data_IF_075595110332
#
_entry.id   IF_075595110332
#
_cell.length_a   1.000
_cell.length_b   1.000
_cell.length_c   1.000
_cell.angle_alpha   90.00
_cell.angle_beta   90.00
_cell.angle_gamma   90.00
#
_symmetry.space_group_name_H-M   'P 1'
#
loop_
_entity.id
_entity.type
_entity.pdbx_description
1 polymer ?
#
# COMPACT_ATOMS: atom_id res chain seq x y z
N UNK A 1 13.12 -13.04 37.03
CA UNK A 1 13.92 -14.00 37.51
C UNK A 1 13.22 -15.31 38.57
N UNK A 2 12.12 -15.22 38.80
CA UNK A 2 11.43 -16.24 39.89
C UNK A 2 10.98 -17.79 38.99
N UNK A 3 10.69 -17.43 38.01
CA UNK A 3 11.04 -18.61 36.77
C UNK A 3 12.35 -18.90 35.88
N UNK A 4 12.74 -18.19 35.45
CA UNK A 4 14.01 -18.56 34.53
C UNK A 4 14.96 -18.68 34.86
N UNK A 5 15.51 -18.06 36.64
CA UNK A 5 16.64 -17.99 37.72
C UNK A 5 17.61 -16.95 37.15
N UNK A 6 17.67 -17.20 35.58
CA UNK A 6 18.77 -16.18 34.95
C UNK A 6 18.03 -15.75 33.52
N UNK A 7 18.40 -14.66 33.38
CA UNK A 7 18.48 -14.11 32.34
C UNK A 7 18.79 -14.64 30.55
N UNK A 8 19.78 -15.85 31.04
CA UNK A 8 20.09 -16.51 29.73
C UNK A 8 19.06 -17.38 29.88
N UNK A 9 18.36 -18.08 30.39
CA UNK A 9 17.29 -19.29 29.94
C UNK A 9 15.90 -18.41 29.59
N UNK A 10 16.10 -17.26 29.46
CA UNK A 10 14.70 -16.44 28.85
C UNK A 10 14.48 -16.45 27.50
N UNK A 11 13.27 -17.25 27.10
CA UNK A 11 13.27 -17.27 25.71
C UNK A 11 13.28 -16.30 24.90
N UNK A 12 13.81 -16.41 23.79
CA UNK A 12 14.29 -15.00 22.64
C UNK A 12 12.79 -14.13 22.78
N UNK A 13 12.06 -14.68 22.48
CA UNK A 13 10.30 -14.44 22.16
C UNK A 13 9.99 -13.31 23.22
N UNK A 14 10.14 -13.97 24.57
CA UNK A 14 9.40 -13.61 25.55
C UNK A 14 10.07 -12.01 26.30
N UNK A 15 11.41 -12.67 25.97
CA UNK A 15 12.62 -11.41 26.42
C UNK A 15 12.39 -10.02 25.81
N UNK A 16 12.55 -11.05 23.94
CA UNK A 16 12.63 -9.57 23.12
C UNK A 16 11.04 -8.56 22.85
N UNK A 17 9.95 -9.33 23.46
CA UNK A 17 8.38 -8.32 22.83
C UNK A 17 8.38 -7.98 24.48
N UNK A 18 9.00 -8.20 25.87
CA UNK A 18 9.51 -7.45 26.53
C UNK A 18 10.46 -6.43 26.94
N UNK A 19 11.16 -6.37 25.70
CA UNK A 19 11.53 -4.65 25.72
C UNK A 19 10.99 -3.50 25.81
N UNK A 20 11.46 -2.64 26.03
CA UNK A 20 10.61 -0.93 25.80
C UNK A 20 10.55 -1.20 23.96
N UNK A 21 10.02 -0.60 23.57
CA UNK A 21 9.85 -0.06 22.32
C UNK A 21 10.97 1.18 21.91
N UNK A 22 11.72 1.14 20.70
CA UNK A 22 12.63 2.48 20.38
C UNK A 22 11.50 3.27 19.90
N UNK A 23 12.12 4.82 19.98
CA UNK A 23 11.08 5.74 19.68
C UNK A 23 10.60 5.65 18.40
N UNK A 24 9.06 5.71 17.62
CA UNK A 24 8.77 5.66 16.37
C UNK A 24 8.50 3.95 16.32
N UNK A 25 9.25 3.29 16.83
CA UNK A 25 9.05 1.46 16.58
C UNK A 25 7.98 1.38 17.24
N UNK A 26 7.44 -0.27 16.83
CA UNK A 26 6.65 -1.06 17.61
C UNK A 26 7.42 -2.51 18.59
N UNK A 27 9.12 -2.33 18.18
CA UNK A 27 9.58 -3.05 18.74
C UNK A 27 10.83 -3.01 19.77
N UNK A 28 11.40 -3.47 20.73
CA UNK A 28 12.43 -2.93 21.20
C UNK A 28 14.11 -3.37 20.55
N UNK A 29 15.04 -3.02 20.89
CA UNK A 29 16.56 -3.30 20.00
C UNK A 29 16.69 -4.29 19.63
N UNK A 30 16.16 -5.75 20.73
CA UNK A 30 16.35 -6.78 20.32
C UNK A 30 15.43 -7.13 19.20
N UNK A 31 14.59 -7.18 18.98
CA UNK A 31 13.76 -7.69 17.75
C UNK A 31 14.05 -6.40 16.64
N UNK A 32 14.69 -5.12 16.92
CA UNK A 32 14.91 -4.17 15.85
C UNK A 32 16.01 -4.99 15.13
N UNK A 33 16.95 -5.71 15.54
CA UNK A 33 17.83 -5.90 15.41
C UNK A 33 17.77 -7.30 14.19
N UNK A 34 16.82 -8.13 15.12
CA UNK A 34 16.70 -9.59 14.20
C UNK A 34 15.80 -9.27 13.03
N UNK A 35 15.07 -8.36 12.91
CA UNK A 35 14.08 -8.07 12.27
C UNK A 35 14.79 -7.55 10.94
N UNK A 36 15.80 -6.40 11.48
CA UNK A 36 16.62 -5.64 10.40
C UNK A 36 17.39 -6.26 9.72
N UNK A 37 17.86 -7.05 9.68
CA UNK A 37 18.95 -7.82 9.35
C UNK A 37 18.39 -9.20 8.78
N UNK A 38 17.39 -9.67 9.42
CA UNK A 38 16.82 -10.69 8.26
C UNK A 38 15.86 -10.60 6.98
N UNK A 39 15.43 -8.77 7.26
CA UNK A 39 14.71 -7.97 6.11
C UNK A 39 16.01 -7.65 5.14
N UNK A 40 16.93 -7.67 5.45
CA UNK A 40 18.02 -6.62 4.29
C UNK A 40 18.71 -8.27 4.05
N UNK A 41 19.11 -9.26 4.60
CA UNK A 41 19.28 -10.78 3.90
C UNK A 41 18.15 -10.68 2.69
N UNK A 42 16.68 -10.87 3.07
CA UNK A 42 15.64 -11.69 2.07
C UNK A 42 15.55 -10.42 0.99
N UNK A 43 15.87 -8.64 1.46
CA UNK A 43 15.58 -8.16 0.25
C UNK A 43 16.91 -8.24 -1.05
N UNK A 44 18.41 -8.24 -0.10
CA UNK A 44 19.95 -8.21 -0.82
C UNK A 44 20.06 -9.21 -1.41
N UNK A 45 19.53 -10.62 -0.82
CA UNK A 45 19.64 -11.88 -1.27
C UNK A 45 18.38 -12.35 -2.92
N UNK A 46 17.40 -11.41 -2.96
CA UNK A 46 16.58 -11.74 -4.05
C UNK A 46 16.68 -10.93 -5.17
N UNK A 47 17.01 -12.30 -6.01
CA UNK A 47 17.50 -11.81 -7.43
C UNK A 47 16.49 -11.00 -8.14
N UNK A 48 15.01 -11.52 -7.74
CA UNK A 48 14.37 -10.46 -8.37
C UNK A 48 13.24 -9.48 -7.90
N UNK A 49 14.33 -9.15 -6.62
CA UNK A 49 14.12 -7.82 -5.94
C UNK A 49 13.05 -6.60 -6.97
N UNK A 50 11.92 -6.41 -7.19
CA UNK A 50 11.93 -5.41 -7.68
C UNK A 50 12.40 -3.54 -7.89
N UNK A 51 13.11 -3.52 -7.28
CA UNK A 51 14.24 -2.28 -7.68
C UNK A 51 15.33 -2.86 -8.33
N UNK A 52 15.67 -3.62 -8.48
CA UNK A 52 17.38 -4.33 -9.08
C UNK A 52 16.78 -4.36 -10.75
N UNK A 53 17.94 -3.93 -11.17
CA UNK A 53 18.15 -3.78 -12.78
C UNK A 53 17.83 -4.58 -13.57
N UNK A 54 16.79 -5.03 -14.70
CA UNK A 54 16.22 -6.03 -15.46
C UNK A 54 15.21 -6.41 -14.59
N UNK A 55 14.83 -6.36 -13.45
CA UNK A 55 13.73 -7.27 -12.99
C UNK A 55 12.45 -6.32 -13.52
N UNK A 56 12.24 -5.31 -13.77
CA UNK A 56 11.24 -4.31 -14.55
C UNK A 56 12.38 -3.01 -15.16
N UNK A 57 11.57 -2.47 -16.11
CA UNK A 57 11.34 -1.37 -16.62
C UNK A 57 11.67 -0.06 -16.10
N UNK A 58 12.39 0.95 -16.12
CA UNK A 58 11.85 2.49 -15.40
C UNK A 58 10.80 2.99 -15.23
N UNK A 59 9.91 2.57 -16.15
CA UNK A 59 8.37 3.24 -16.36
C UNK A 59 7.60 2.02 -15.37
N UNK A 60 8.11 0.89 -15.37
CA UNK A 60 6.68 -0.03 -14.75
C UNK A 60 7.91 0.24 -13.13
N UNK A 61 8.65 0.19 -12.63
CA UNK A 61 9.45 0.57 -11.28
C UNK A 61 8.36 2.42 -10.60
N UNK A 62 8.45 3.05 -11.95
CA UNK A 62 8.22 4.48 -11.24
C UNK A 62 6.34 3.81 -10.55
N UNK A 63 5.48 3.32 -11.84
CA UNK A 63 4.72 3.19 -11.55
C UNK A 63 3.83 2.01 -10.10
N UNK A 64 5.02 0.90 -9.96
CA UNK A 64 5.18 0.37 -8.40
C UNK A 64 5.06 0.82 -7.34
N UNK A 65 6.25 1.62 -7.34
CA UNK A 65 6.31 3.20 -6.17
C UNK A 65 5.51 3.79 -5.70
N UNK A 66 4.15 3.77 -6.55
CA UNK A 66 2.96 4.44 -6.31
C UNK A 66 1.62 3.77 -6.00
N UNK A 67 1.80 2.27 -6.04
CA UNK A 67 1.19 1.70 -5.39
C UNK A 67 0.90 2.03 -4.12
N UNK A 68 0.01 1.30 -3.50
CA UNK A 68 -0.87 1.28 -2.34
C UNK A 68 -1.46 0.23 -1.63
N UNK A 69 -1.23 0.08 -0.39
CA UNK A 69 -2.47 -0.88 0.20
C UNK A 69 -4.03 -0.47 0.30
N UNK A 70 -3.95 0.79 0.36
CA UNK A 70 -5.35 1.09 0.48
C UNK A 70 -5.93 1.32 -1.07
N UNK A 71 -5.22 1.67 -2.34
CA UNK A 71 -5.56 0.99 -3.77
C UNK A 71 -5.90 -0.25 -3.70
N UNK A 72 -4.72 -1.35 -3.18
CA UNK A 72 -5.52 -2.99 -3.01
C UNK A 72 -6.92 -3.36 -2.55
N UNK A 73 -6.83 -2.86 -1.71
CA UNK A 73 -8.06 -2.83 -0.63
C UNK A 73 -9.25 -2.48 -1.35
N UNK A 74 -9.00 -1.16 -1.91
CA UNK A 74 -10.24 -0.66 -2.96
C UNK A 74 -10.77 -1.83 -3.96
N UNK A 75 -9.38 -2.44 -5.25
CA UNK A 75 -10.48 -3.02 -5.74
C UNK A 75 -10.59 -4.23 -5.20
N UNK A 76 -9.68 -5.16 -3.82
CA UNK A 76 -10.49 -6.34 -3.83
C UNK A 76 -11.18 -6.55 -2.67
N UNK A 77 -11.94 -5.76 -2.43
CA UNK A 77 -12.18 -5.79 -0.77
C UNK A 77 -14.14 -5.34 -0.73
N UNK A 78 -14.38 -6.33 -0.45
CA UNK A 78 -15.89 -6.55 -0.52
C UNK A 78 -16.71 -4.98 -0.23
N UNK A 79 -17.24 -4.55 -0.98
CA UNK A 79 -17.66 -3.46 -0.54
C UNK A 79 -17.45 -1.99 0.02
N UNK A 80 -15.60 -2.08 0.16
CA UNK A 80 -15.13 -0.67 0.78
C UNK A 80 -14.85 0.08 -0.41
N UNK A 81 -15.78 0.99 0.02
CA UNK A 81 -15.76 2.27 -1.29
C UNK A 81 -14.80 3.07 -0.35
N UNK A 82 -14.24 3.30 1.09
CA UNK A 82 -13.90 4.29 1.78
C UNK A 82 -12.48 3.63 2.47
N UNK A 83 -11.49 5.01 2.52
CA UNK A 83 -10.01 4.12 3.16
C UNK A 83 -9.57 5.12 3.52
N UNK A 84 -8.14 5.11 4.38
CA UNK A 84 -6.99 6.16 4.34
C UNK A 84 -6.06 6.00 3.30
N UNK A 85 -5.27 7.19 3.26
CA UNK A 85 -4.46 7.33 2.46
C UNK A 85 -3.43 6.12 2.47
N UNK A 86 -3.10 6.38 3.85
CA UNK A 86 -2.14 5.52 4.50
C UNK A 86 -2.99 4.30 5.45
N UNK A 87 -2.61 2.95 5.71
CA UNK A 87 -3.79 1.78 5.90
C UNK A 87 -3.00 1.50 7.31
N UNK A 88 -1.89 1.84 7.44
CA UNK A 88 -0.71 1.68 8.48
C UNK A 88 -1.08 2.85 9.90
N UNK A 89 -1.48 3.95 9.21
CA UNK A 89 -1.46 5.12 10.27
C UNK A 89 -2.96 5.43 10.65
N UNK A 90 -3.38 6.03 11.93
CA UNK A 90 -4.92 5.97 12.13
C UNK A 90 -5.71 7.13 11.24
N UNK A 91 -6.88 6.77 11.07
CA UNK A 91 -7.19 8.16 10.52
C UNK A 91 -7.11 9.48 11.36
N UNK A 92 -6.99 9.79 12.47
CA UNK A 92 -7.24 10.72 13.40
C UNK A 92 -5.46 11.40 13.31
N UNK A 93 -4.54 10.22 13.02
CA UNK A 93 -3.10 11.01 12.56
C UNK A 93 -2.99 11.01 11.75
N UNK A 94 -3.40 11.19 10.51
CA UNK A 94 -2.95 11.65 9.36
C UNK A 94 -3.90 12.39 8.49
N UNK A 95 -3.73 13.34 7.67
CA UNK A 95 -4.47 14.75 7.14
C UNK A 95 -5.12 14.18 6.18
N UNK A 96 -6.73 14.68 5.77
CA UNK A 96 -7.31 14.07 4.83
C UNK A 96 -7.97 12.98 5.05
N UNK A 97 -7.75 12.01 6.53
CA UNK A 97 -8.78 10.63 7.00
C UNK A 97 -9.20 10.08 5.93
N UNK A 98 -10.32 9.86 6.16
CA UNK A 98 -11.23 8.44 5.41
C UNK A 98 -11.40 9.50 3.97
N UNK A 99 -11.23 8.75 2.68
CA UNK A 99 -11.40 9.25 1.34
C UNK A 99 -12.08 8.21 0.75
N UNK A 100 -12.82 8.34 -0.30
CA UNK A 100 -13.56 7.64 -1.05
C UNK A 100 -12.70 6.87 -1.97
N UNK A 101 -12.92 5.76 -2.88
CA UNK A 101 -11.77 5.08 -3.19
C UNK A 101 -11.25 5.56 -4.87
N UNK A 102 -12.29 6.30 -5.07
CA UNK A 102 -12.24 7.06 -6.77
C UNK A 102 -10.95 7.73 -6.40
N UNK A 103 -10.82 8.33 -4.99
CA UNK A 103 -9.42 9.73 -4.78
C UNK A 103 -8.05 8.79 -4.70
N UNK A 104 -8.12 7.14 -4.59
CA UNK A 104 -7.04 7.29 -4.72
C UNK A 104 -6.71 6.21 -5.93
N UNK A 105 -5.01 6.63 -6.36
CA UNK A 105 -4.71 6.42 -7.28
C UNK A 105 -4.66 5.02 -7.64
N UNK A 106 -4.92 4.67 -8.98
CA UNK A 106 -4.93 3.13 -9.46
C UNK A 106 -3.77 3.20 -10.25
N UNK A 107 -2.93 1.98 -10.66
CA UNK A 107 -2.35 1.15 -10.73
C UNK A 107 -2.09 1.04 -12.50
N UNK A 108 -1.19 2.12 -13.22
CA UNK A 108 -1.32 2.23 -14.58
C UNK A 108 -0.50 1.03 -15.26
N UNK A 109 -1.23 -0.35 -15.82
CA UNK A 109 -0.91 -1.13 -15.85
C UNK A 109 -0.18 -1.42 -17.56
N UNK A 110 -0.60 0.06 -18.29
CA UNK A 110 0.13 0.65 -19.86
C UNK A 110 1.28 0.01 -20.10
N UNK A 111 2.18 0.59 -19.28
CA UNK A 111 3.69 -0.28 -18.82
C UNK A 111 4.04 -1.68 -19.42
N UNK A 112 3.15 -2.44 -18.90
CA UNK A 112 3.05 -4.02 -19.69
C UNK A 112 3.06 -4.11 -20.72
N UNK A 113 2.28 -3.67 -21.25
CA UNK A 113 1.59 -3.88 -22.71
C UNK A 113 2.71 -4.43 -23.52
N UNK A 114 2.14 -5.49 -23.77
CA UNK A 114 3.34 -6.45 -25.31
C UNK A 114 3.43 -5.53 -26.36
N UNK A 115 4.10 -5.34 -27.20
CA UNK A 115 4.10 -4.67 -28.84
C UNK A 115 4.04 -5.60 -29.94
N UNK A 116 4.64 -6.79 -29.68
CA UNK A 116 4.83 -8.04 -30.36
C UNK A 116 3.40 -8.91 -29.79
N UNK A 117 2.89 -9.52 -30.74
CA UNK A 117 2.03 -10.92 -30.23
C UNK A 117 3.01 -11.38 -29.96
N UNK A 118 2.80 -12.24 -28.53
CA UNK A 118 2.94 -13.72 -28.46
C UNK A 118 3.12 -14.66 -29.35
N UNK A 119 3.33 -15.01 -30.29
CA UNK A 119 2.97 -16.50 -31.18
C UNK A 119 2.21 -17.65 -29.90
N UNK A 120 2.91 -17.83 -29.02
CA UNK A 120 2.14 -18.90 -27.65
C UNK A 120 0.67 -18.18 -27.19
N UNK A 121 0.93 -16.87 -27.28
CA UNK A 121 -0.52 -16.37 -26.63
C UNK A 121 -1.13 -15.68 -27.61
N UNK A 122 -1.85 -16.25 -28.08
CA UNK A 122 -2.39 -15.70 -29.40
C UNK A 122 -3.58 -14.07 -29.15
N UNK A 123 -3.09 -12.94 -29.17
CA UNK A 123 -3.91 -12.08 -28.51
C UNK A 123 -5.88 -12.58 -28.27
N UNK A 124 -6.13 -13.17 -27.26
CA UNK A 124 -7.93 -12.78 -26.99
C UNK A 124 -8.43 -11.33 -27.17
N UNK A 125 -9.12 -11.05 -28.18
CA UNK A 125 -9.62 -9.61 -28.21
C UNK A 125 -10.42 -9.65 -26.96
N UNK A 126 -9.47 -8.43 -26.30
CA UNK A 126 -10.52 -8.33 -24.59
C UNK A 126 -11.64 -7.35 -25.35
N UNK A 127 -12.91 -7.83 -24.98
CA UNK A 127 -13.94 -7.11 -25.18
C UNK A 127 -13.97 -5.98 -23.84
N UNK A 128 -12.71 -6.03 -23.10
CA UNK A 128 -13.17 -5.05 -21.73
C UNK A 128 -12.53 -3.91 -22.70
N UNK A 129 -13.87 -2.64 -22.50
CA UNK A 129 -14.42 -1.71 -22.57
C UNK A 129 -13.68 -0.84 -21.43
N UNK A 130 -12.64 -0.03 -21.07
CA UNK A 130 -12.52 0.79 -19.98
C UNK A 130 -13.51 1.31 -19.23
N UNK A 131 -13.95 1.14 -18.48
CA UNK A 131 -15.39 2.05 -17.63
C UNK A 131 -14.52 3.71 -17.89
N UNK A 132 -15.14 4.31 -18.21
CA UNK A 132 -15.43 5.58 -18.65
C UNK A 132 -14.96 5.92 -17.37
N UNK A 133 -14.30 6.75 -16.45
CA UNK A 133 -14.25 7.49 -15.65
C UNK A 133 -14.90 8.64 -15.98
N UNK A 134 -16.18 8.80 -14.53
CA UNK A 134 -17.41 9.40 -14.44
C UNK A 134 -16.52 10.88 -13.87
N UNK A 135 -15.87 11.79 -14.71
CA UNK A 135 -15.72 13.03 -14.61
C UNK A 135 -17.24 13.75 -14.31
N UNK A 136 -17.40 13.98 -12.98
CA UNK A 136 -18.69 14.69 -12.47
C UNK A 136 -18.04 16.27 -12.49
N UNK A 137 -18.28 17.04 -13.84
CA UNK A 137 -18.32 18.32 -13.96
C UNK A 137 -19.51 18.41 -15.15
N UNK A 138 -20.43 18.88 -13.69
CA UNK A 138 -21.52 20.09 -13.84
C UNK A 138 -21.86 21.21 -12.78
N UNK A 139 -21.15 22.09 -13.05
CA UNK A 139 -21.36 23.74 -12.52
C UNK A 139 -22.43 23.72 -13.34
N UNK A 140 -23.73 24.30 -12.46
CA UNK A 140 -24.70 24.52 -13.41
C UNK A 140 -25.09 26.17 -12.38
N UNK A 141 -25.13 27.12 -13.16
CA UNK A 141 -24.87 28.47 -12.90
C UNK A 141 -26.67 29.06 -12.29
N UNK A 142 -26.80 29.66 -11.01
CA UNK A 142 -27.48 30.27 -10.41
C UNK A 142 -28.62 30.18 -9.93
N UNK A 143 -29.40 30.09 -9.13
CA UNK A 143 -30.62 30.60 -7.86
C UNK A 143 -29.99 30.93 -6.63
N UNK A 144 -30.46 31.95 -6.94
CA UNK A 144 -30.86 32.95 -5.99
C UNK A 144 -30.84 32.68 -4.77
N UNK A 145 -30.11 33.42 -3.61
CA UNK A 145 -30.59 33.55 -2.12
C UNK A 145 -31.93 33.73 -1.97
N UNK A 146 -32.85 33.13 -1.21
CA UNK A 146 -33.79 33.52 -0.03
C UNK A 146 -33.58 33.35 1.00
N UNK A 147 -33.29 34.43 2.17
CA UNK A 147 -33.20 34.38 3.52
C UNK A 147 -34.79 34.14 4.11
N UNK A 148 -34.59 33.15 4.95
CA UNK A 148 -35.86 33.42 6.17
C UNK A 148 -35.27 33.10 7.41
N UNK A 149 -34.80 33.99 8.20
CA UNK A 149 -35.20 34.32 9.60
C UNK A 149 -36.36 33.40 10.09
N UNK A 150 -36.97 33.13 11.41
CA UNK A 150 -36.41 32.73 12.71
C UNK A 150 -36.43 31.37 13.05
#
# INVERSE_FOLDING_TARGET
>A
ERLYKTPDNIDVWVGAIGEEPLPGSKVGPTLTCLLSLQFAKLRDADRLWYLNEGTFTAEQREELKRSSLARVLCENGDNITHVTRDVFTLPERQPGGIVHCSEILALNLEHWRERTPDPECPEVRSKFKPKKTRTSTKVHPGSRLQSARV
#
